data_IF_805836646250
#
_entry.id   IF_805836646250
#
_cell.length_a   1.000
_cell.length_b   1.000
_cell.length_c   1.000
_cell.angle_alpha   90.00
_cell.angle_beta   90.00
_cell.angle_gamma   90.00
#
_symmetry.space_group_name_H-M   'P 1'
#
loop_
_entity.id
_entity.type
_entity.pdbx_description
1 polymer ?
#
# COMPACT_ATOMS: atom_id res chain seq x y z
N UNK A 1 0.68 -51.25 -57.21
CA UNK A 1 1.02 -50.27 -57.05
C UNK A 1 1.10 -50.41 -55.54
N UNK A 2 2.44 -50.42 -54.93
CA UNK A 2 2.98 -50.95 -53.75
C UNK A 2 2.92 -49.36 -52.55
N UNK A 3 2.24 -49.69 -51.30
CA UNK A 3 2.63 -48.52 -50.34
C UNK A 3 3.62 -48.94 -49.26
N UNK A 4 4.42 -48.33 -49.05
CA UNK A 4 5.11 -49.09 -47.95
C UNK A 4 4.76 -48.06 -46.91
N UNK A 5 4.24 -48.52 -45.62
CA UNK A 5 4.82 -47.53 -44.29
C UNK A 5 5.94 -48.19 -43.60
N UNK A 6 6.06 -46.81 -43.14
CA UNK A 6 7.26 -46.30 -42.54
C UNK A 6 7.11 -46.10 -41.12
N UNK A 7 7.90 -46.98 -40.41
CA UNK A 7 7.82 -47.38 -39.14
C UNK A 7 8.47 -46.64 -38.06
N UNK A 8 8.67 -45.44 -38.03
CA UNK A 8 9.70 -44.42 -37.15
C UNK A 8 9.80 -44.71 -35.68
N UNK A 9 11.21 -45.55 -35.37
CA UNK A 9 11.44 -46.23 -34.14
C UNK A 9 11.66 -44.65 -32.85
N UNK A 10 11.32 -44.30 -32.41
CA UNK A 10 12.05 -43.10 -31.31
C UNK A 10 12.72 -43.37 -30.66
N UNK A 11 14.33 -43.45 -30.22
CA UNK A 11 14.93 -44.21 -29.22
C UNK A 11 14.89 -42.73 -28.09
N UNK A 12 14.47 -43.03 -27.07
CA UNK A 12 14.67 -41.87 -25.94
C UNK A 12 15.70 -42.72 -25.16
N UNK A 13 17.29 -42.00 -25.79
CA UNK A 13 18.61 -41.78 -24.77
C UNK A 13 18.19 -41.07 -23.73
N UNK A 14 17.52 -41.67 -22.17
CA UNK A 14 16.83 -40.94 -20.91
C UNK A 14 19.07 -40.67 -20.32
N UNK A 15 19.67 -40.12 -20.58
CA UNK A 15 20.49 -39.73 -19.48
C UNK A 15 20.76 -39.72 -17.82
N UNK A 16 20.98 -40.53 -17.23
CA UNK A 16 20.60 -40.57 -15.91
C UNK A 16 21.33 -39.79 -15.00
N UNK A 17 21.03 -38.75 -14.61
CA UNK A 17 20.82 -37.55 -14.07
C UNK A 17 21.29 -37.76 -12.47
N UNK A 18 22.78 -37.95 -12.53
CA UNK A 18 23.99 -37.81 -11.26
C UNK A 18 23.14 -37.35 -10.08
N UNK A 19 22.27 -38.34 -8.77
CA UNK A 19 21.72 -38.05 -7.57
C UNK A 19 22.84 -37.17 -6.93
N UNK A 20 23.05 -35.19 -6.84
CA UNK A 20 23.85 -34.80 -5.91
C UNK A 20 23.27 -35.19 -4.21
N UNK A 21 24.48 -35.79 -3.43
CA UNK A 21 23.99 -36.19 -2.67
C UNK A 21 23.64 -34.74 -2.10
N UNK A 22 22.77 -34.15 -1.65
CA UNK A 22 22.13 -32.70 -0.69
C UNK A 22 23.09 -33.28 0.88
N UNK A 23 23.75 -32.91 1.65
CA UNK A 23 24.03 -32.64 2.90
C UNK A 23 22.94 -32.08 3.44
N UNK A 24 22.05 -32.81 4.32
CA UNK A 24 21.17 -32.17 5.64
C UNK A 24 21.72 -31.00 5.86
N UNK A 25 20.96 -30.36 6.10
CA UNK A 25 21.20 -28.91 6.67
C UNK A 25 20.72 -29.06 8.06
N UNK A 26 22.03 -28.83 9.14
CA UNK A 26 22.09 -29.01 10.42
C UNK A 26 20.10 -28.47 11.01
N UNK A 27 20.03 -29.31 12.10
CA UNK A 27 18.87 -28.53 13.02
C UNK A 27 18.64 -27.07 13.31
N UNK A 28 17.60 -26.43 13.00
CA UNK A 28 17.53 -25.05 13.18
C UNK A 28 18.16 -24.28 15.04
N UNK A 29 19.23 -23.97 15.20
CA UNK A 29 19.45 -23.57 16.52
C UNK A 29 18.56 -22.75 17.47
N UNK A 30 17.57 -23.58 18.12
CA UNK A 30 16.74 -22.64 18.92
C UNK A 30 16.85 -21.57 19.91
N UNK A 31 18.73 -21.49 20.51
CA UNK A 31 18.52 -20.35 21.66
C UNK A 31 19.75 -19.70 21.06
N UNK A 32 20.21 -18.49 21.41
CA UNK A 32 21.50 -18.08 21.30
C UNK A 32 22.20 -17.87 22.44
N UNK A 33 23.34 -18.73 22.38
CA UNK A 33 23.76 -18.54 24.15
C UNK A 33 24.40 -17.79 24.19
N UNK A 34 25.08 -16.72 23.20
CA UNK A 34 26.03 -16.09 23.63
C UNK A 34 25.55 -14.43 24.05
N UNK A 35 24.11 -14.21 23.38
CA UNK A 35 24.07 -12.79 23.62
C UNK A 35 23.52 -12.58 25.22
N UNK A 36 23.48 -13.07 26.41
CA UNK A 36 23.73 -12.35 27.74
C UNK A 36 25.01 -12.58 28.05
N UNK A 37 25.83 -13.41 27.30
CA UNK A 37 27.20 -12.90 27.78
C UNK A 37 27.81 -11.63 27.23
N UNK A 38 27.05 -10.65 26.79
CA UNK A 38 27.74 -9.59 25.86
C UNK A 38 27.02 -8.09 27.02
N UNK A 39 28.50 -7.58 27.23
CA UNK A 39 27.90 -6.10 27.85
C UNK A 39 26.91 -5.93 28.08
N UNK A 40 25.90 -5.67 28.78
CA UNK A 40 24.83 -4.72 28.96
C UNK A 40 25.03 -3.88 27.95
N UNK A 41 25.80 -2.76 27.57
CA UNK A 41 26.00 -1.63 26.68
C UNK A 41 25.69 -1.97 25.20
N UNK A 42 26.35 -3.31 25.15
CA UNK A 42 26.43 -3.88 23.36
C UNK A 42 24.74 -4.36 22.95
N UNK A 43 24.52 -5.51 24.39
CA UNK A 43 23.24 -5.59 24.42
C UNK A 43 22.10 -4.51 24.19
N UNK A 44 21.76 -3.39 24.63
CA UNK A 44 20.88 -2.10 24.95
C UNK A 44 21.15 -2.01 23.11
N UNK A 45 22.25 -1.56 22.44
CA UNK A 45 22.49 -1.26 20.97
C UNK A 45 21.62 -2.14 20.17
N UNK A 46 22.03 -3.36 20.53
CA UNK A 46 21.69 -4.44 19.41
C UNK A 46 19.94 -4.63 19.75
N UNK A 47 19.38 -4.62 20.87
CA UNK A 47 18.05 -4.25 20.75
C UNK A 47 17.55 -2.58 20.41
N UNK A 48 18.14 -1.59 20.47
CA UNK A 48 17.90 -0.57 20.13
C UNK A 48 17.78 -0.53 18.84
N UNK A 49 18.94 -1.06 18.06
CA UNK A 49 19.40 -1.35 16.62
C UNK A 49 17.90 -2.06 16.01
N UNK A 50 17.65 -3.00 16.94
CA UNK A 50 16.34 -4.20 16.60
C UNK A 50 15.08 -3.18 16.34
N UNK A 51 14.79 -2.88 17.28
CA UNK A 51 13.38 -1.81 17.51
C UNK A 51 13.03 -0.84 16.46
N UNK A 52 14.62 0.04 15.49
CA UNK A 52 14.80 0.79 14.14
C UNK A 52 14.73 0.21 13.25
N UNK A 53 14.37 -1.38 13.11
CA UNK A 53 14.10 -2.00 11.55
C UNK A 53 12.36 -1.44 11.44
N UNK A 54 12.66 -0.83 10.15
CA UNK A 54 11.40 -0.29 9.16
C UNK A 54 10.40 -1.64 9.51
N UNK A 55 8.97 -1.41 8.95
CA UNK A 55 8.44 -2.15 8.80
C UNK A 55 7.36 -1.44 8.24
N UNK A 56 6.33 -2.47 7.20
CA UNK A 56 5.02 -1.86 6.95
C UNK A 56 3.94 -2.46 8.22
N UNK A 57 3.10 -1.69 8.31
CA UNK A 57 2.28 -1.56 9.38
C UNK A 57 0.36 -2.02 8.57
N UNK A 58 0.18 -3.19 8.27
CA UNK A 58 -1.38 -2.76 7.39
C UNK A 58 -2.29 -2.55 8.21
N UNK A 59 -3.10 -1.56 8.08
CA UNK A 59 -3.88 -1.09 9.14
C UNK A 59 -5.50 -0.92 8.05
N UNK A 60 -6.16 -1.84 8.65
CA UNK A 60 -7.62 -2.17 7.93
C UNK A 60 -8.62 -1.51 9.13
N UNK A 61 -9.58 -0.73 8.79
CA UNK A 61 -11.05 -0.57 9.25
C UNK A 61 -12.50 -0.54 9.36
N UNK A 62 -12.28 -1.21 10.11
CA UNK A 62 -14.05 -1.84 9.94
C UNK A 62 -15.31 -0.57 10.17
N UNK A 63 -16.06 -1.26 9.31
CA UNK A 63 -16.73 0.01 8.67
C UNK A 63 -18.20 0.28 10.01
N UNK A 64 -18.46 -0.54 10.59
CA UNK A 64 -19.33 -0.77 11.74
C UNK A 64 -19.28 -0.20 12.65
N UNK A 65 -17.77 0.08 13.76
CA UNK A 65 -17.94 0.18 14.80
C UNK A 65 -16.27 1.05 14.72
N UNK A 66 -15.82 1.26 13.62
CA UNK A 66 -14.82 2.31 13.03
C UNK A 66 -13.33 1.92 14.03
N UNK A 67 -13.43 0.33 13.83
CA UNK A 67 -12.31 -0.33 14.88
C UNK A 67 -11.08 -0.65 13.95
N UNK A 68 -10.05 -0.16 14.28
CA UNK A 68 -8.69 -0.74 13.58
C UNK A 68 -8.25 -1.83 14.20
N UNK A 69 -7.83 -2.56 12.97
CA UNK A 69 -7.17 -3.87 13.35
C UNK A 69 -5.85 -3.58 11.97
N UNK A 70 -4.62 -4.49 12.58
CA UNK A 70 -3.71 -4.59 12.10
C UNK A 70 -3.29 -6.25 11.49
N UNK A 71 -2.84 -6.81 10.37
CA UNK A 71 -2.42 -8.38 10.50
C UNK A 71 -1.09 -8.56 10.79
N UNK A 72 -0.48 -7.24 11.00
CA UNK A 72 0.94 -7.33 10.94
C UNK A 72 1.30 -8.18 12.06
N UNK A 73 2.50 -8.62 12.35
CA UNK A 73 2.82 -9.17 13.12
C UNK A 73 3.50 -8.70 14.17
N UNK A 74 3.02 -8.76 15.63
CA UNK A 74 3.91 -7.85 16.49
C UNK A 74 5.02 -8.00 16.33
N UNK A 75 6.20 -6.64 16.64
CA UNK A 75 7.24 -6.57 16.03
C UNK A 75 8.21 -7.46 17.31
N UNK A 76 9.23 -8.35 16.58
CA UNK A 76 9.83 -9.41 17.59
C UNK A 76 10.51 -8.97 18.84
N UNK A 77 10.97 -7.61 18.80
CA UNK A 77 11.41 -7.33 20.27
C UNK A 77 10.79 -6.75 21.26
N UNK A 78 9.42 -7.58 21.25
CA UNK A 78 8.26 -7.04 21.73
C UNK A 78 7.74 -8.44 22.57
N UNK A 79 8.05 -9.60 21.86
CA UNK A 79 7.81 -10.87 22.57
C UNK A 79 9.26 -11.82 22.55
N UNK A 80 10.33 -11.39 22.40
CA UNK A 80 11.52 -12.14 22.39
C UNK A 80 12.04 -12.49 23.65
N UNK A 81 12.33 -11.43 24.75
CA UNK A 81 12.51 -11.45 26.35
C UNK A 81 12.05 -10.12 27.03
N UNK A 82 12.22 -10.15 28.15
CA UNK A 82 11.79 -8.84 29.21
C UNK A 82 12.81 -7.57 28.67
N UNK A 83 14.32 -8.23 28.66
CA UNK A 83 15.04 -6.95 27.96
C UNK A 83 14.57 -6.49 26.98
N UNK A 84 14.50 -6.79 26.26
CA UNK A 84 13.97 -6.66 24.41
C UNK A 84 12.71 -6.13 24.47
N UNK A 85 11.96 -6.24 25.42
CA UNK A 85 10.69 -5.58 25.58
C UNK A 85 10.76 -4.41 25.71
N UNK A 86 11.62 -4.29 27.21
CA UNK A 86 11.20 -3.06 27.96
C UNK A 86 12.07 -1.86 26.98
N UNK A 87 13.02 -2.56 26.07
CA UNK A 87 13.75 -1.27 25.25
C UNK A 87 12.89 -1.44 23.94
N UNK A 88 12.04 -2.21 23.89
CA UNK A 88 11.02 -1.91 22.23
C UNK A 88 9.88 -1.22 22.97
N UNK A 89 9.39 -1.16 24.08
CA UNK A 89 8.35 -0.05 24.62
C UNK A 89 9.02 1.34 24.89
N UNK A 90 10.09 1.47 24.20
CA UNK A 90 10.78 2.80 24.69
C UNK A 90 10.35 3.44 23.30
N UNK A 91 9.99 2.74 21.77
CA UNK A 91 10.65 3.07 20.98
C UNK A 91 8.72 2.54 20.40
N UNK A 92 8.23 1.74 20.91
CA UNK A 92 6.78 0.94 20.08
C UNK A 92 5.70 1.97 21.33
N UNK A 93 4.60 2.57 20.69
CA UNK A 93 3.49 2.53 21.19
C UNK A 93 2.32 1.75 20.83
N UNK A 94 1.48 1.42 21.63
CA UNK A 94 0.18 0.39 21.61
C UNK A 94 -0.73 2.19 21.11
N UNK A 95 -1.14 1.61 19.85
CA UNK A 95 -1.74 2.81 19.48
C UNK A 95 -3.16 2.30 19.01
N UNK A 96 -4.09 2.66 18.20
CA UNK A 96 -6.17 2.83 18.12
C UNK A 96 -6.50 2.52 18.54
N UNK A 97 -6.42 2.24 19.74
CA UNK A 97 -7.36 2.31 21.33
C UNK A 97 -8.34 3.19 20.71
N UNK A 98 -9.74 2.89 21.14
CA UNK A 98 -11.15 3.42 21.30
C UNK A 98 -10.82 4.00 23.13
N UNK A 99 -11.08 4.91 22.72
CA UNK A 99 -11.24 5.85 24.47
C UNK A 99 -12.93 5.58 24.62
N UNK A 100 -13.18 4.48 25.68
CA UNK A 100 -14.78 4.43 26.02
C UNK A 100 -15.47 6.46 25.46
N UNK A 101 -16.06 6.48 24.98
CA UNK A 101 -17.07 7.33 24.60
C UNK A 101 -17.83 7.52 25.93
N UNK A 102 -18.02 8.87 26.12
CA UNK A 102 -18.61 9.42 26.98
C UNK A 102 -20.29 9.12 26.40
N UNK A 103 -20.80 8.54 25.65
CA UNK A 103 -21.95 8.41 24.74
C UNK A 103 -23.16 7.67 25.39
N UNK A 104 -24.14 7.99 25.71
CA UNK A 104 -25.40 7.18 26.15
C UNK A 104 -25.23 5.68 25.44
N UNK A 105 -24.84 5.97 24.02
CA UNK A 105 -25.32 4.76 23.25
C UNK A 105 -24.02 3.36 23.36
N UNK A 106 -22.96 4.20 23.47
CA UNK A 106 -21.48 3.62 23.43
C UNK A 106 -21.85 2.86 25.18
N UNK A 107 -22.34 3.45 25.68
CA UNK A 107 -22.05 2.45 27.19
C UNK A 107 -22.67 0.75 27.27
N UNK A 108 -23.98 1.03 26.37
CA UNK A 108 -24.93 -0.17 26.43
C UNK A 108 -23.75 -1.37 25.41
N UNK A 109 -22.95 -0.68 24.71
CA UNK A 109 -22.28 -1.89 24.02
C UNK A 109 -21.41 -2.51 25.07
N UNK A 110 -20.22 -1.84 25.77
CA UNK A 110 -19.19 -2.04 26.84
C UNK A 110 -18.11 -2.16 26.20
N UNK A 111 -17.87 -1.92 24.95
CA UNK A 111 -16.90 -2.71 24.46
C UNK A 111 -16.03 -0.93 24.34
N UNK A 112 -15.23 -0.91 25.25
CA UNK A 112 -13.77 -0.15 25.16
C UNK A 112 -12.92 -1.05 24.62
N UNK A 113 -11.91 -0.15 23.35
CA UNK A 113 -11.22 -1.45 22.58
C UNK A 113 -9.90 -0.99 22.85
N UNK A 114 -9.26 -1.33 23.73
CA UNK A 114 -7.97 -1.43 23.98
C UNK A 114 -7.11 -0.78 23.15
N UNK A 115 -6.10 -0.70 22.93
CA UNK A 115 -4.85 -0.08 21.92
C UNK A 115 -4.00 -1.12 21.89
N UNK A 116 -4.39 -2.30 20.85
CA UNK A 116 -3.29 -3.74 20.47
C UNK A 116 -2.34 -3.13 19.47
N UNK A 117 -2.19 -2.21 18.28
CA UNK A 117 -1.36 -2.17 17.73
C UNK A 117 0.16 -1.15 17.49
N UNK A 118 1.02 -2.20 17.71
CA UNK A 118 2.40 -1.51 18.41
C UNK A 118 2.83 -0.59 17.01
N UNK A 119 3.29 0.53 17.35
CA UNK A 119 3.52 1.29 16.20
C UNK A 119 5.37 2.10 16.54
N UNK A 120 6.21 2.12 15.75
CA UNK A 120 7.07 3.16 15.80
C UNK A 120 7.08 3.80 14.80
N UNK A 121 6.20 5.39 14.89
CA UNK A 121 6.07 6.27 14.23
C UNK A 121 7.23 6.45 13.27
N UNK A 122 8.33 6.97 14.02
CA UNK A 122 9.38 6.93 13.33
C UNK A 122 10.21 6.21 12.32
N UNK A 123 10.14 4.98 12.20
CA UNK A 123 10.22 4.18 10.97
C UNK A 123 9.67 3.07 10.26
N UNK A 124 8.18 3.21 11.23
CA UNK A 124 7.43 2.36 10.37
C UNK A 124 6.61 3.14 9.64
N UNK A 125 6.58 2.26 8.43
CA UNK A 125 5.14 2.78 7.63
C UNK A 125 4.02 2.41 7.61
N UNK A 126 3.07 3.06 7.86
CA UNK A 126 1.37 3.22 7.97
C UNK A 126 1.05 2.90 7.00
N UNK A 127 0.68 1.27 6.58
CA UNK A 127 -0.33 1.40 5.11
C UNK A 127 -1.93 0.90 5.53
N UNK A 128 -2.52 1.64 5.05
CA UNK A 128 -3.72 1.71 5.01
C UNK A 128 -4.82 1.31 3.52
N UNK A 129 -5.34 0.36 4.48
CA UNK A 129 -5.53 -0.84 3.41
C UNK A 129 -6.96 -0.37 2.75
N UNK A 130 -7.63 -0.07 3.84
CA UNK A 130 -9.38 -0.06 3.37
C UNK A 130 -10.02 1.40 3.55
N UNK A 131 -9.90 2.04 2.43
CA UNK A 131 -10.50 3.30 2.60
C UNK A 131 -11.90 3.64 1.81
N UNK A 132 -13.04 3.15 2.50
CA UNK A 132 -14.40 3.83 1.34
C UNK A 132 -14.74 4.88 1.73
N UNK A 133 -14.06 5.71 2.49
CA UNK A 133 -14.06 6.82 2.46
C UNK A 133 -12.56 7.57 3.04
N UNK A 134 -11.65 7.70 2.46
CA UNK A 134 -10.15 8.18 2.75
C UNK A 134 -10.05 9.09 3.13
N UNK A 135 -10.90 10.53 3.64
CA UNK A 135 -10.61 11.78 4.00
C UNK A 135 -10.61 11.54 5.30
N UNK A 136 -12.30 11.39 5.93
CA UNK A 136 -12.48 11.30 7.44
C UNK A 136 -11.57 10.31 8.18
N UNK A 137 -10.62 9.45 7.71
CA UNK A 137 -9.77 8.70 8.11
C UNK A 137 -8.61 8.38 8.36
N UNK A 138 -7.99 9.70 7.30
CA UNK A 138 -6.55 9.78 7.83
C UNK A 138 -6.25 10.49 9.33
N UNK A 139 -6.85 11.72 9.50
CA UNK A 139 -7.13 12.69 10.68
C UNK A 139 -7.56 11.84 11.92
N UNK A 140 -8.25 10.79 11.77
CA UNK A 140 -8.23 9.82 12.96
C UNK A 140 -6.95 8.93 13.23
N UNK A 141 -6.49 8.41 12.20
CA UNK A 141 -5.42 7.72 11.86
C UNK A 141 -4.57 8.84 12.88
N UNK A 142 -3.94 10.00 12.11
CA UNK A 142 -3.06 11.14 12.66
C UNK A 142 -3.08 11.31 14.00
N UNK A 143 -4.63 11.72 14.60
CA UNK A 143 -4.99 11.94 16.26
C UNK A 143 -4.25 10.85 16.95
N UNK A 144 -3.69 9.57 16.69
CA UNK A 144 -3.07 8.73 17.11
C UNK A 144 -1.86 8.67 17.72
N UNK A 145 -1.11 9.58 16.20
CA UNK A 145 0.29 10.06 16.90
C UNK A 145 0.41 10.78 17.86
N UNK A 146 -0.63 11.43 18.31
CA UNK A 146 -0.41 12.56 19.47
C UNK A 146 0.45 13.48 19.40
N UNK A 147 1.06 13.96 18.33
CA UNK A 147 1.67 14.81 17.72
C UNK A 147 3.34 13.99 17.47
N UNK A 148 3.41 12.53 17.76
CA UNK A 148 4.62 12.21 17.11
C UNK A 148 4.69 12.88 15.51
N UNK A 149 5.71 12.67 14.96
CA UNK A 149 6.21 12.93 13.40
C UNK A 149 5.84 11.63 12.83
N UNK A 150 5.31 11.15 12.14
CA UNK A 150 4.81 10.17 11.41
C UNK A 150 5.64 10.50 9.63
N UNK A 151 7.04 9.35 10.02
CA UNK A 151 8.19 9.31 8.89
C UNK A 151 7.25 8.97 7.77
N UNK A 152 6.28 7.53 7.35
CA UNK A 152 5.48 7.26 6.55
C UNK A 152 4.62 7.00 6.51
N UNK A 153 3.31 7.25 5.80
CA UNK A 153 2.13 6.85 5.47
C UNK A 153 2.18 6.47 4.07
N UNK A 154 1.54 5.32 3.76
CA UNK A 154 0.78 4.49 2.89
C UNK A 154 -0.34 4.38 2.33
N UNK A 155 -1.31 4.75 1.27
CA UNK A 155 -2.72 4.36 1.60
C UNK A 155 -3.29 4.02 0.42
N UNK A 156 -3.34 2.72 0.21
CA UNK A 156 -4.48 2.18 -0.65
C UNK A 156 -5.70 2.31 -0.70
N UNK A 157 -5.61 3.19 -2.01
CA UNK A 157 -6.86 3.17 -2.91
C UNK A 157 -7.64 1.79 -3.29
N UNK A 158 -8.62 1.18 -2.93
CA UNK A 158 -9.19 -0.01 -3.20
C UNK A 158 -9.39 -0.36 -4.78
N UNK A 159 -9.28 -2.12 -5.04
CA UNK A 159 -9.66 -1.89 -6.18
C UNK A 159 -10.78 -2.56 -6.91
N UNK A 160 -10.84 -1.54 -7.86
CA UNK A 160 -12.72 -1.45 -8.42
C UNK A 160 -12.98 0.06 -8.08
N UNK A 161 -11.68 1.01 -7.96
CA UNK A 161 -12.76 2.22 -7.89
C UNK A 161 -11.95 2.77 -9.62
N UNK A 162 -12.87 3.17 -9.98
CA UNK A 162 -12.33 3.95 -11.32
C UNK A 162 -11.38 5.42 -11.43
N UNK A 163 -10.69 5.37 -12.23
CA UNK A 163 -9.36 6.11 -11.69
C UNK A 163 -10.20 7.66 -11.61
N UNK A 164 -10.90 7.65 -12.10
CA UNK A 164 -11.59 9.48 -11.65
C UNK A 164 -11.89 9.55 -10.30
N UNK A 165 -12.67 8.77 -9.82
CA UNK A 165 -13.13 8.24 -8.50
C UNK A 165 -11.67 8.65 -7.58
N UNK A 166 -10.56 7.79 -8.09
CA UNK A 166 -9.35 7.54 -7.36
C UNK A 166 -8.88 9.18 -7.18
N UNK A 167 -8.86 10.22 -8.46
CA UNK A 167 -8.20 11.25 -8.51
C UNK A 167 -9.35 12.38 -7.52
N UNK A 168 -10.72 12.01 -7.73
CA UNK A 168 -11.34 12.59 -6.51
C UNK A 168 -10.73 12.33 -4.84
N UNK A 169 -10.47 11.19 -4.77
CA UNK A 169 -10.32 10.85 -3.39
C UNK A 169 -8.43 11.07 -3.31
N UNK A 170 -7.65 11.57 -4.31
CA UNK A 170 -6.59 12.07 -4.16
C UNK A 170 -6.84 13.43 -3.68
N UNK A 171 -7.47 14.30 -3.94
CA UNK A 171 -7.59 15.92 -4.01
C UNK A 171 -8.74 15.73 -2.57
N UNK A 172 -9.68 15.17 -2.47
CA UNK A 172 -10.47 14.74 -0.61
C UNK A 172 -8.82 14.26 0.26
N UNK A 173 -7.87 14.01 -0.01
CA UNK A 173 -6.97 13.45 0.75
C UNK A 173 -5.96 14.77 0.52
N UNK A 174 -5.79 15.66 -0.07
CA UNK A 174 -5.02 16.62 -0.12
C UNK A 174 -5.56 18.02 0.56
N UNK A 175 -6.80 18.07 0.25
CA UNK A 175 -7.72 19.06 1.39
C UNK A 175 -8.01 18.20 2.73
N UNK A 176 -8.27 17.25 3.24
CA UNK A 176 -7.98 17.18 4.12
C UNK A 176 -6.98 17.09 5.02
N UNK A 177 -5.63 16.86 4.35
CA UNK A 177 -4.64 17.25 4.70
C UNK A 177 -4.36 18.32 4.85
N UNK A 178 -4.68 19.50 4.07
CA UNK A 178 -4.47 21.00 4.48
C UNK A 178 -5.36 21.79 5.54
N UNK A 179 -6.46 21.03 5.70
CA UNK A 179 -7.59 21.43 6.94
C UNK A 179 -6.53 20.85 8.07
N UNK A 180 -5.84 19.98 8.63
CA UNK A 180 -4.96 18.82 9.78
C UNK A 180 -4.13 19.90 10.06
N UNK A 181 -3.92 20.17 11.41
CA UNK A 181 -2.49 21.23 11.91
C UNK A 181 -1.77 20.26 12.26
N UNK A 182 -1.75 18.83 11.90
CA UNK A 182 -0.81 17.79 11.59
C UNK A 182 -0.03 17.24 10.62
N UNK A 183 -0.60 17.98 9.34
CA UNK A 183 -0.34 17.74 8.09
C UNK A 183 1.45 17.72 7.73
N UNK A 184 1.97 18.75 8.74
CA UNK A 184 3.46 19.17 8.90
C UNK A 184 4.13 17.99 9.83
N UNK A 185 3.73 17.01 10.52
CA UNK A 185 4.17 15.65 11.19
C UNK A 185 4.64 14.19 10.02
N UNK A 186 3.85 14.67 8.87
CA UNK A 186 3.82 13.77 7.76
C UNK A 186 4.80 14.39 6.68
N UNK A 187 6.24 13.17 7.09
CA UNK A 187 7.05 13.64 5.91
C UNK A 187 7.34 12.91 4.56
N UNK A 188 6.85 11.65 4.49
CA UNK A 188 6.51 10.98 3.24
C UNK A 188 5.07 10.24 3.34
N UNK A 189 3.79 10.56 2.21
CA UNK A 189 3.02 10.09 1.72
C UNK A 189 2.92 9.58 0.79
N UNK A 190 2.46 8.01 0.60
CA UNK A 190 2.55 7.43 -0.52
C UNK A 190 1.47 7.18 -0.88
N UNK A 191 0.51 7.32 -1.92
CA UNK A 191 -0.88 6.84 -2.63
C UNK A 191 -0.46 5.67 -3.43
N UNK A 192 -0.87 4.26 -3.09
CA UNK A 192 -1.18 3.25 -4.28
C UNK A 192 -2.26 3.00 -4.45
N UNK A 193 -2.50 3.00 -5.93
CA UNK A 193 -3.51 2.51 -6.75
C UNK A 193 -3.26 1.11 -6.73
N UNK A 194 -4.50 0.76 -6.66
CA UNK A 194 -4.08 -1.01 -7.20
C UNK A 194 -5.07 -1.62 -7.93
N UNK A 195 -5.18 -1.32 -9.45
CA UNK A 195 -6.08 -2.38 -10.32
C UNK A 195 -5.10 -3.16 -10.71
N UNK A 196 -3.52 -3.28 -10.84
CA UNK A 196 -2.99 -4.28 -10.61
C UNK A 196 -1.45 -3.30 -10.70
N UNK A 197 -1.02 -2.49 -9.69
CA UNK A 197 0.14 -1.87 -9.21
C UNK A 197 0.65 -0.41 -9.83
N UNK A 198 -0.39 0.50 -9.61
CA UNK A 198 0.79 1.22 -9.75
C UNK A 198 0.63 2.87 -8.49
N UNK A 199 1.55 3.32 -8.25
CA UNK A 199 2.30 3.90 -7.03
C UNK A 199 2.61 5.30 -7.07
N UNK A 200 2.47 5.99 -6.47
CA UNK A 200 2.41 7.62 -6.36
C UNK A 200 3.42 8.03 -5.25
N UNK A 201 4.13 8.65 -4.77
CA UNK A 201 4.83 9.27 -4.17
C UNK A 201 4.55 10.74 -3.46
N UNK A 202 4.42 11.31 -2.48
CA UNK A 202 4.11 12.98 -2.14
C UNK A 202 5.11 13.30 -1.18
N UNK A 203 5.65 14.39 -1.35
CA UNK A 203 7.07 14.51 0.05
C UNK A 203 5.87 15.94 0.60
N UNK A 204 5.71 15.79 1.36
CA UNK A 204 4.74 16.68 2.69
C UNK A 204 5.97 17.57 3.74
N UNK A 205 6.19 18.76 3.27
CA UNK A 205 7.52 19.20 4.35
C UNK A 205 7.56 20.97 3.38
N UNK A 206 7.57 20.76 2.49
CA UNK A 206 7.86 21.82 1.64
C UNK A 206 6.92 22.76 1.13
N UNK A 207 7.37 24.09 1.20
CA UNK A 207 6.32 25.53 0.70
C UNK A 207 5.83 24.89 -0.80
N UNK A 208 6.23 24.08 -1.50
CA UNK A 208 6.28 23.30 -2.43
C UNK A 208 5.57 22.01 -2.75
N UNK A 209 4.40 21.56 -2.72
CA UNK A 209 3.87 20.13 -2.74
C UNK A 209 4.51 19.85 -3.88
N UNK A 210 5.24 18.61 -3.72
CA UNK A 210 5.47 18.04 -5.04
C UNK A 210 5.92 16.32 -4.68
N UNK A 211 4.62 16.38 -5.92
CA UNK A 211 4.48 14.86 -6.13
C UNK A 211 5.42 14.02 -7.03
N UNK A 212 5.33 12.52 -6.59
CA UNK A 212 6.81 11.78 -7.42
C UNK A 212 5.60 10.40 -7.49
N UNK A 213 5.10 10.49 -9.13
CA UNK A 213 4.78 8.96 -9.67
C UNK A 213 5.66 8.04 -9.85
N UNK A 214 5.20 6.83 -9.63
CA UNK A 214 5.86 6.11 -10.10
C UNK A 214 5.22 4.20 -10.45
N UNK A 215 4.99 4.14 -11.62
CA UNK A 215 4.32 3.54 -12.46
C UNK A 215 4.79 2.09 -12.63
N UNK A 216 4.17 1.20 -11.73
CA UNK A 216 4.81 -0.13 -11.55
C UNK A 216 4.23 -1.02 -12.63
N UNK A 217 4.57 -2.14 -13.56
CA UNK A 217 5.15 -3.45 -12.80
C UNK A 217 6.45 -3.64 -13.20
N UNK A 218 6.88 -3.29 -11.75
CA UNK A 218 8.40 -4.16 -11.60
C UNK A 218 9.17 -2.74 -12.49
N UNK A 219 9.38 -1.22 -12.84
CA UNK A 219 9.98 -0.39 -13.16
C UNK A 219 10.84 0.29 -12.39
N UNK A 220 12.24 0.61 -11.82
CA UNK A 220 12.66 1.35 -11.32
C UNK A 220 12.55 2.53 -11.80
N UNK A 221 12.05 3.79 -11.52
CA UNK A 221 11.64 5.10 -12.09
C UNK A 221 12.94 6.47 -11.23
N UNK A 222 13.47 7.02 -11.95
CA UNK A 222 14.99 8.06 -11.35
C UNK A 222 14.44 8.67 -10.28
N UNK A 223 15.15 8.64 -9.43
CA UNK A 223 15.09 9.34 -8.24
C UNK A 223 14.87 10.90 -8.28
N UNK A 224 15.27 11.68 -9.54
CA UNK A 224 15.55 13.04 -9.52
C UNK A 224 14.32 13.96 -9.90
N UNK A 225 13.60 13.22 -10.85
CA UNK A 225 12.25 14.16 -11.46
C UNK A 225 11.00 13.99 -10.47
N UNK A 226 10.48 15.27 -9.52
CA UNK A 226 9.79 15.75 -8.98
C UNK A 226 8.78 16.34 -9.92
N UNK A 227 7.42 16.04 -9.77
CA UNK A 227 6.10 17.23 -10.06
C UNK A 227 5.70 17.55 -9.70
N UNK A 228 5.18 18.99 -9.25
CA UNK A 228 4.42 19.89 -8.65
C UNK A 228 2.98 19.61 -8.88
N UNK A 229 1.95 19.46 -7.79
CA UNK A 229 0.80 19.84 -8.18
C UNK A 229 -0.21 20.35 -8.98
N UNK A 230 0.66 21.23 -10.49
CA UNK A 230 0.41 22.26 -10.92
C UNK A 230 0.35 21.29 -12.20
N UNK A 231 1.98 20.49 -11.94
CA UNK A 231 2.87 19.57 -13.62
C UNK A 231 1.79 18.31 -13.44
N UNK A 232 1.07 17.83 -12.79
CA UNK A 232 0.63 16.95 -12.30
C UNK A 232 -0.83 17.04 -13.55
N UNK A 233 -2.13 18.03 -12.54
CA UNK A 233 -2.32 18.71 -13.12
C UNK A 233 -2.90 18.87 -14.74
N UNK A 234 -1.75 19.67 -15.25
CA UNK A 234 -1.09 19.53 -16.69
C UNK A 234 -1.61 18.60 -17.25
N UNK A 235 -0.44 17.59 -16.83
CA UNK A 235 -0.19 16.03 -17.04
C UNK A 235 -1.98 15.17 -17.24
N UNK A 236 -2.34 15.11 -16.32
CA UNK A 236 -3.87 14.71 -16.67
C UNK A 236 -4.58 15.69 -17.79
N UNK A 237 -4.44 17.18 -17.39
CA UNK A 237 -5.23 17.82 -18.75
C UNK A 237 -4.89 17.37 -19.98
N UNK A 238 -3.56 17.15 -20.22
CA UNK A 238 -3.00 16.34 -21.33
C UNK A 238 -3.39 14.98 -22.09
N UNK A 239 -3.27 14.81 -21.00
CA UNK A 239 -4.27 12.71 -21.33
C UNK A 239 -5.54 13.15 -21.28
N UNK A 240 -6.69 13.88 -20.73
CA UNK A 240 -8.28 13.75 -20.99
C UNK A 240 -8.03 14.51 -22.32
N UNK A 241 -6.80 15.79 -22.56
CA UNK A 241 -7.17 16.28 -23.84
C UNK A 241 -6.65 15.31 -25.71
N UNK A 242 -5.98 14.40 -24.98
CA UNK A 242 -5.39 13.12 -25.94
C UNK A 242 -6.92 12.20 -25.82
N UNK A 243 -7.52 11.84 -24.96
CA UNK A 243 -8.35 11.12 -25.33
C UNK A 243 -9.22 11.58 -26.11
N UNK A 244 -9.40 13.07 -24.85
CA UNK A 244 -10.55 13.41 -26.15
C UNK A 244 -10.84 13.85 -27.74
N UNK A 245 -9.62 14.13 -28.11
CA UNK A 245 -9.03 14.52 -29.52
C UNK A 245 -8.85 13.09 -30.57
N UNK A 246 -8.83 12.02 -30.02
CA UNK A 246 -8.75 10.52 -30.06
C UNK A 246 -10.06 9.56 -30.56
N UNK A 247 -11.40 9.98 -29.54
CA UNK A 247 -12.27 9.19 -29.46
C UNK A 247 -13.39 10.04 -29.71
N UNK A 248 -13.25 11.62 -29.69
CA UNK A 248 -14.35 12.33 -29.47
C UNK A 248 -15.64 12.56 -28.62
N UNK A 249 -14.80 11.28 -27.23
CA UNK A 249 -15.36 11.97 -25.83
C UNK A 249 -14.59 12.49 -25.37
N UNK A 250 -15.29 13.44 -24.50
CA UNK A 250 -14.55 14.10 -23.30
C UNK A 250 -14.62 12.85 -22.13
N UNK A 251 -13.37 12.92 -21.25
CA UNK A 251 -13.08 12.05 -20.53
C UNK A 251 -14.19 11.69 -19.36
N UNK A 252 -15.29 13.34 -18.62
CA UNK A 252 -16.59 13.77 -18.70
C UNK A 252 -17.64 12.64 -18.84
N UNK A 253 -17.76 12.82 -20.38
CA UNK A 253 -18.91 12.34 -21.23
C UNK A 253 -18.52 10.70 -20.76
N UNK A 254 -17.49 10.02 -21.29
CA UNK A 254 -17.22 8.38 -20.83
C UNK A 254 -17.51 8.20 -19.38
N UNK A 255 -17.27 9.12 -18.95
CA UNK A 255 -17.65 9.12 -16.90
C UNK A 255 -19.77 8.93 -16.73
N UNK A 256 -20.23 9.95 -17.15
CA UNK A 256 -21.68 9.98 -17.39
C UNK A 256 -22.52 9.05 -17.76
N UNK A 257 -21.44 8.58 -18.75
CA UNK A 257 -22.65 7.37 -20.03
C UNK A 257 -21.48 5.83 -18.96
N UNK A 258 -20.52 6.10 -18.11
CA UNK A 258 -20.29 4.92 -17.29
C UNK A 258 -21.01 4.44 -16.60
N UNK A 259 -21.68 5.77 -15.63
CA UNK A 259 -22.30 5.51 -14.49
C UNK A 259 -23.95 4.88 -14.93
N UNK A 260 -24.36 5.83 -16.12
CA UNK A 260 -25.82 4.88 -16.71
C UNK A 260 -25.31 3.30 -16.67
N UNK A 261 -24.63 3.30 -17.77
CA UNK A 261 -24.40 2.14 -18.17
C UNK A 261 -24.38 0.88 -17.49
N UNK A 262 -23.48 1.41 -16.17
CA UNK A 262 -23.13 0.38 -14.91
C UNK A 262 -24.50 -0.01 -14.04
N UNK A 263 -25.10 1.39 -14.03
CA UNK A 263 -26.89 1.40 -13.37
C UNK A 263 -27.84 0.77 -14.38
N UNK A 264 -27.94 0.31 -15.29
CA UNK A 264 -28.56 0.13 -16.11
C UNK A 264 -28.27 -1.88 -16.52
N UNK A 265 -29.70 -2.44 -16.10
CA UNK A 265 -29.31 -3.74 -15.92
C UNK A 265 -29.66 -4.88 -17.44
N UNK A 266 -28.50 -4.14 -18.43
CA UNK A 266 -28.82 -4.70 -19.73
C UNK A 266 -27.44 -4.63 -20.64
N UNK A 267 -26.27 -4.40 -19.81
CA UNK A 267 -25.28 -4.68 -20.80
C UNK A 267 -24.51 -6.17 -20.69
N UNK A 268 -24.59 -6.84 -21.60
CA UNK A 268 -24.32 -8.10 -21.30
C UNK A 268 -22.81 -8.44 -21.44
N UNK A 269 -22.44 -8.94 -20.01
CA UNK A 269 -20.66 -9.33 -19.71
C UNK A 269 -19.74 -9.42 -20.97
N UNK A 270 -19.82 -9.66 -22.45
CA UNK A 270 -19.28 -9.36 -22.99
C UNK A 270 -18.57 -8.22 -23.61
N UNK A 271 -19.49 -7.23 -23.92
CA UNK A 271 -19.30 -6.09 -23.84
C UNK A 271 -18.71 -4.97 -22.78
N UNK A 272 -19.03 -5.19 -21.74
CA UNK A 272 -18.47 -4.95 -20.13
C UNK A 272 -17.17 -5.66 -20.63
N UNK A 273 -16.11 -6.34 -20.43
CA UNK A 273 -14.77 -7.03 -20.58
C UNK A 273 -14.10 -6.62 -21.70
N UNK A 274 -14.64 -6.12 -23.37
CA UNK A 274 -13.95 -5.31 -24.12
C UNK A 274 -14.03 -4.08 -24.12
N UNK A 275 -15.33 -3.42 -23.75
CA UNK A 275 -14.61 -2.15 -23.08
C UNK A 275 -13.62 -1.83 -21.99
N UNK A 276 -13.51 -2.97 -21.03
CA UNK A 276 -12.54 -2.59 -19.74
C UNK A 276 -11.12 -3.12 -20.65
N UNK A 277 -11.00 -4.20 -21.53
CA UNK A 277 -9.82 -4.45 -21.96
C UNK A 277 -8.99 -3.27 -23.34
N UNK A 278 -10.19 -2.39 -23.94
CA UNK A 278 -9.94 -1.32 -24.62
C UNK A 278 -9.39 -0.26 -23.54
N UNK A 279 -9.73 -0.17 -22.69
CA UNK A 279 -9.03 1.24 -21.76
C UNK A 279 -7.81 0.74 -21.04
N UNK A 280 -7.54 -0.70 -20.77
CA UNK A 280 -6.70 -1.08 -19.95
C UNK A 280 -5.41 -1.45 -20.93
N UNK A 281 -5.24 -1.72 -22.94
CA UNK A 281 -4.48 -1.56 -23.53
C UNK A 281 -4.26 0.38 -23.86
N UNK A 282 -5.25 0.92 -24.07
CA UNK A 282 -5.41 2.48 -24.28
C UNK A 282 -4.22 2.78 -23.17
N UNK A 283 -4.48 3.06 -22.08
CA UNK A 283 -3.73 3.36 -20.54
C UNK A 283 -2.31 2.66 -20.70
N UNK A 284 -2.27 1.76 -20.98
CA UNK A 284 -0.72 1.48 -20.83
C UNK A 284 -0.18 2.07 -22.30
N UNK A 285 -0.28 2.35 -23.12
CA UNK A 285 -0.28 3.24 -24.25
C UNK A 285 0.45 4.59 -24.36
N UNK A 286 -0.70 4.85 -23.13
CA UNK A 286 -0.47 6.41 -22.95
C UNK A 286 0.57 6.67 -21.44
N UNK A 287 0.67 5.47 -20.87
CA UNK A 287 1.65 5.52 -19.56
C UNK A 287 2.65 5.39 -20.17
N UNK A 288 3.29 5.19 -21.56
CA UNK A 288 4.62 4.75 -22.61
C UNK A 288 4.75 6.14 -22.85
N UNK A 289 4.07 6.71 -23.39
CA UNK A 289 4.19 7.53 -24.28
C UNK A 289 4.37 9.34 -22.89
N UNK A 290 3.94 9.24 -21.95
CA UNK A 290 4.39 10.07 -20.86
C UNK A 290 5.78 9.92 -20.21
N UNK A 291 6.47 8.85 -20.51
CA UNK A 291 7.64 8.43 -19.85
C UNK A 291 8.88 8.49 -21.03
N UNK A 292 8.47 8.79 -22.39
CA UNK A 292 9.24 9.13 -23.36
C UNK A 292 9.49 10.78 -23.29
#
# INVERSE_FOLDING_TARGET
MSGRAVTMARRNHATPAARIKTKSLPPPLTKFKLFPKLPLELRRRIWADAASVPRNVDLHCSIDNFHFFSTSCIPAILHTNSESRNEGLRHYKATFGRAASSSREEKASGCSLEPRIYVNWAVDTICVMSLLDPSVRISEILGHADGEVVEKIAICMGSGIPLNEWILGVREIDLALREFPYINTIKNLVLFYNPHALTVHANLGRPDFRMKIKLGKYIYVNPEKTFTFLEFNNIIGRIDEKISKNNGWRFRDVYDDGRKCFADKGIGRGKKRKIERTMNIRLRELSLTILA
#
